data_IF_143436799674
#
_entry.id   IF_143436799674
#
_cell.length_a   1.000
_cell.length_b   1.000
_cell.length_c   1.000
_cell.angle_alpha   90.00
_cell.angle_beta   90.00
_cell.angle_gamma   90.00
#
_symmetry.space_group_name_H-M   'P 1'
#
loop_
_entity.id
_entity.type
_entity.pdbx_description
1 polymer ?
#
# COMPACT_ATOMS: atom_id res chain seq x y z
N UNK A 1 -18.92 -9.58 12.47
CA UNK A 1 -17.47 -9.73 12.35
C UNK A 1 -17.24 -9.01 10.62
N UNK A 2 -18.00 -9.79 10.09
CA UNK A 2 -17.34 -9.65 8.42
C UNK A 2 -17.66 -7.95 8.07
N UNK A 3 -18.39 -7.53 8.74
CA UNK A 3 -19.34 -6.42 7.51
C UNK A 3 -18.38 -4.72 8.11
N UNK A 4 -17.04 -5.55 9.49
CA UNK A 4 -16.51 -4.50 10.00
C UNK A 4 -15.04 -4.26 8.99
N UNK A 5 -14.82 -5.50 8.07
CA UNK A 5 -13.85 -4.99 7.35
C UNK A 5 -14.39 -4.58 5.81
N UNK A 6 -15.80 -4.63 5.35
CA UNK A 6 -16.27 -3.86 4.69
C UNK A 6 -16.03 -2.19 4.89
N UNK A 7 -16.77 -2.21 6.10
CA UNK A 7 -16.34 -0.45 6.36
C UNK A 7 -14.88 -0.13 6.25
N UNK A 8 -14.12 -1.00 6.76
CA UNK A 8 -12.58 -0.62 6.74
C UNK A 8 -12.01 -1.01 5.29
N UNK A 9 -12.27 -1.39 4.31
CA UNK A 9 -12.01 -1.35 2.97
C UNK A 9 -12.74 0.11 1.76
N UNK A 10 -13.90 0.35 2.79
CA UNK A 10 -14.70 1.77 2.63
C UNK A 10 -13.78 2.77 2.24
N UNK A 11 -13.35 3.09 4.12
CA UNK A 11 -12.37 4.10 3.98
C UNK A 11 -11.13 3.60 3.54
N UNK A 12 -10.43 2.72 3.13
CA UNK A 12 -9.03 2.53 2.72
C UNK A 12 -9.27 2.90 1.24
N UNK A 13 -10.59 2.29 0.44
CA UNK A 13 -10.63 2.82 -0.93
C UNK A 13 -10.77 4.51 -1.23
N UNK A 14 -11.59 5.40 -0.35
CA UNK A 14 -11.69 6.44 0.11
C UNK A 14 -10.37 7.36 -0.38
N UNK A 15 -9.72 6.93 0.85
CA UNK A 15 -8.36 7.65 0.83
C UNK A 15 -7.83 7.16 0.17
N UNK A 16 -7.53 5.77 -0.33
CA UNK A 16 -6.19 5.81 -1.58
C UNK A 16 -6.59 6.22 -2.44
N UNK A 17 -7.66 6.30 -3.16
CA UNK A 17 -8.30 7.00 -4.63
C UNK A 17 -7.68 8.27 -4.38
N UNK A 18 -7.98 9.28 -3.39
CA UNK A 18 -8.01 10.56 -2.52
C UNK A 18 -6.39 10.94 -2.98
N UNK A 19 -5.53 10.15 -2.03
CA UNK A 19 -4.21 10.00 -2.03
C UNK A 19 -2.91 9.60 -2.17
N UNK A 20 -3.89 8.67 -3.78
CA UNK A 20 -2.91 8.11 -4.91
C UNK A 20 -1.83 6.82 -3.88
N UNK A 21 -1.98 6.71 -2.62
CA UNK A 21 -0.97 6.02 -1.78
C UNK A 21 -1.56 4.71 -1.79
N UNK A 22 -2.70 3.95 -2.27
CA UNK A 22 -3.07 2.76 -2.27
C UNK A 22 -3.54 1.81 -0.93
N UNK A 23 -3.97 3.04 -0.15
CA UNK A 23 -4.69 2.61 1.25
C UNK A 23 -3.93 1.76 2.39
N UNK A 24 -2.45 1.39 2.04
CA UNK A 24 -1.66 0.16 2.95
C UNK A 24 -1.19 0.90 4.02
N UNK A 25 -1.12 2.62 4.49
CA UNK A 25 -1.25 3.34 5.58
C UNK A 25 -2.15 3.04 6.32
N UNK A 26 -3.38 2.85 5.74
CA UNK A 26 -4.12 2.68 6.63
C UNK A 26 -4.62 1.54 6.98
N UNK A 27 -4.92 0.22 6.06
CA UNK A 27 -4.89 -1.37 5.73
C UNK A 27 -3.77 -2.08 7.21
N UNK A 28 -2.81 -1.55 6.99
CA UNK A 28 -1.54 -2.38 7.61
C UNK A 28 -1.69 -2.32 8.93
N UNK A 29 -1.78 -1.08 9.69
CA UNK A 29 -1.96 -0.56 10.87
C UNK A 29 -3.59 -1.35 12.06
N UNK A 30 -4.65 -1.04 10.90
CA UNK A 30 -5.76 -1.90 11.56
C UNK A 30 -5.65 -3.08 11.20
N UNK A 31 -5.03 -3.51 10.30
CA UNK A 31 -5.33 -5.32 9.97
C UNK A 31 -4.68 -5.75 11.20
N UNK A 32 -3.50 -4.83 11.75
CA UNK A 32 -2.42 -5.92 12.93
C UNK A 32 -2.98 -5.46 14.45
N UNK A 33 -3.64 -4.46 14.30
CA UNK A 33 -3.57 -3.47 15.81
C UNK A 33 -5.02 -4.08 15.80
N UNK A 34 -6.35 -3.73 15.30
CA UNK A 34 -7.67 -4.39 15.54
C UNK A 34 -8.37 -5.55 14.79
N UNK A 35 -7.44 -6.17 14.31
CA UNK A 35 -8.12 -7.93 13.90
C UNK A 35 -6.58 -8.94 14.36
N UNK A 36 -5.65 -8.12 14.49
CA UNK A 36 -4.66 -8.98 15.27
C UNK A 36 -3.74 -10.45 13.77
N UNK A 37 -3.86 -9.21 12.92
CA UNK A 37 -2.91 -10.27 12.32
C UNK A 37 -1.85 -9.89 12.11
N UNK A 38 -0.76 -10.97 12.17
CA UNK A 38 0.61 -10.71 11.81
C UNK A 38 0.90 -9.84 10.85
N UNK A 39 2.24 -9.06 11.15
CA UNK A 39 2.20 -8.14 10.02
C UNK A 39 2.61 -8.88 8.51
N UNK A 40 3.34 -10.01 8.27
CA UNK A 40 2.99 -10.35 7.31
C UNK A 40 1.80 -10.78 6.53
N UNK A 41 1.04 -10.97 7.19
CA UNK A 41 -0.51 -11.44 6.99
C UNK A 41 -1.24 -9.96 6.42
N UNK A 42 -0.89 -8.80 7.56
CA UNK A 42 -1.41 -7.40 6.53
C UNK A 42 -0.88 -6.44 5.78
N UNK A 43 0.81 -7.26 5.41
CA UNK A 43 0.80 -6.82 4.39
C UNK A 43 0.75 -7.66 3.36
N UNK A 44 0.37 -8.96 3.15
CA UNK A 44 0.04 -9.82 1.56
C UNK A 44 -1.65 -9.16 1.88
N UNK A 45 -1.97 -9.66 2.85
CA UNK A 45 -3.68 -9.22 2.21
C UNK A 45 -3.77 -7.74 1.79
N UNK A 46 -3.40 -6.42 2.32
CA UNK A 46 -3.22 -4.95 1.85
C UNK A 46 -2.80 -5.06 -0.06
N UNK A 47 -1.45 -5.77 -0.12
CA UNK A 47 -1.11 -5.87 -1.65
C UNK A 47 -2.32 -6.66 -2.34
N UNK A 48 -2.48 -7.50 -1.97
CA UNK A 48 -4.05 -8.18 -2.65
C UNK A 48 -4.80 -7.53 -3.01
N UNK A 49 -5.53 -6.75 -2.30
CA UNK A 49 -6.51 -5.66 -2.50
C UNK A 49 -6.12 -4.35 -3.13
N UNK A 50 -4.15 -4.25 -2.80
CA UNK A 50 -4.01 -2.65 -4.14
C UNK A 50 -4.02 -3.28 -5.32
N UNK A 51 -4.27 -4.52 -5.97
CA UNK A 51 -4.07 -4.75 -7.27
C UNK A 51 -5.35 -4.44 -7.99
N UNK A 52 -6.21 -5.96 -7.82
CA UNK A 52 -7.42 -5.55 -8.61
C UNK A 52 -8.41 -4.86 -8.67
N UNK A 53 -8.91 -4.20 -7.28
CA UNK A 53 -10.28 -3.60 -6.92
C UNK A 53 -9.59 -2.03 -6.57
N UNK A 54 -8.57 -1.80 -6.25
CA UNK A 54 -8.45 -0.47 -5.84
C UNK A 54 -7.39 0.33 -6.93
N UNK A 55 -6.11 -0.20 -7.50
CA UNK A 55 -4.92 -0.11 -8.04
C UNK A 55 -5.33 0.14 -9.47
N UNK A 56 -6.24 -0.90 -9.66
CA UNK A 56 -6.45 -0.92 -11.06
C UNK A 56 -7.79 0.22 -11.70
N UNK A 57 -8.73 0.25 -10.88
CA UNK A 57 -10.22 1.07 -10.99
C UNK A 57 -9.10 2.53 -10.80
N UNK A 58 -8.71 3.10 -9.61
CA UNK A 58 -8.49 4.47 -10.05
C UNK A 58 -7.47 4.85 -10.81
N UNK A 59 -6.27 3.72 -11.62
CA UNK A 59 -5.24 4.00 -12.95
C UNK A 59 -6.34 4.46 -13.91
N UNK A 60 -7.63 3.02 -14.18
CA UNK A 60 -8.57 3.76 -15.45
C UNK A 60 -9.11 4.96 -15.31
N UNK A 61 -9.52 5.36 -14.39
CA UNK A 61 -9.73 6.53 -14.17
C UNK A 61 -9.12 7.85 -14.38
N UNK A 62 -8.00 7.67 -13.70
CA UNK A 62 -6.83 8.32 -13.98
C UNK A 62 -6.54 8.65 -15.89
N UNK A 63 -6.42 6.90 -15.92
CA UNK A 63 -5.62 7.05 -17.38
C UNK A 63 -6.95 7.89 -18.35
N UNK A 64 -8.39 7.81 -18.11
CA UNK A 64 -9.46 8.22 -18.92
C UNK A 64 -9.30 9.83 -18.83
N UNK A 65 -8.69 10.31 -17.81
CA UNK A 65 -8.49 11.87 -17.70
C UNK A 65 -7.46 12.02 -18.57
N UNK A 66 -6.65 11.51 -18.46
CA UNK A 66 -5.24 12.06 -19.49
C UNK A 66 -3.91 12.27 -18.40
N UNK A 67 -4.22 11.78 -17.21
CA UNK A 67 -3.61 12.24 -15.94
C UNK A 67 -1.72 10.77 -15.77
N UNK A 68 -2.05 9.64 -16.96
CA UNK A 68 -1.08 8.93 -16.48
C UNK A 68 0.00 9.03 -18.06
N UNK A 69 1.10 8.93 -17.70
CA UNK A 69 2.03 8.88 -18.86
C UNK A 69 2.31 7.68 -18.76
N UNK A 70 1.83 7.06 -19.75
CA UNK A 70 2.21 5.52 -20.17
C UNK A 70 3.58 4.99 -20.45
N UNK A 71 4.40 6.32 -20.97
CA UNK A 71 5.95 5.57 -21.36
C UNK A 71 6.54 5.70 -19.73
N UNK A 72 6.35 6.64 -18.93
CA UNK A 72 6.58 6.41 -17.48
C UNK A 72 6.31 5.12 -17.19
N UNK A 73 5.04 5.02 -16.80
CA UNK A 73 4.33 3.51 -16.29
C UNK A 73 5.50 2.28 -16.55
N UNK A 74 5.83 1.88 -18.14
CA UNK A 74 6.38 0.95 -18.53
C UNK A 74 7.60 0.83 -17.91
N UNK A 75 8.73 1.56 -17.91
CA UNK A 75 10.30 1.68 -16.99
C UNK A 75 9.69 1.25 -15.72
N UNK A 76 8.63 2.04 -14.91
CA UNK A 76 8.82 2.02 -13.54
C UNK A 76 8.00 0.78 -13.23
N UNK A 77 7.12 0.23 -14.05
CA UNK A 77 6.34 -1.02 -13.68
C UNK A 77 7.51 -2.70 -13.79
N UNK A 78 8.73 -2.37 -14.56
CA UNK A 78 9.09 -3.52 -14.44
C UNK A 78 10.46 -2.94 -13.69
N UNK A 79 10.89 -2.30 -13.06
CA UNK A 79 11.49 -1.98 -11.84
C UNK A 79 10.39 -2.65 -10.79
N UNK A 80 9.63 -2.07 -10.48
CA UNK A 80 8.67 -2.65 -9.38
C UNK A 80 8.55 -3.91 -9.22
N UNK A 81 8.36 -4.53 -10.46
CA UNK A 81 7.95 -5.98 -10.80
C UNK A 81 9.14 -7.07 -10.03
N UNK A 82 10.22 -6.25 -10.69
CA UNK A 82 11.65 -6.93 -10.04
C UNK A 82 12.00 -6.86 -8.56
N UNK A 83 11.97 -5.11 -8.57
CA UNK A 83 12.27 -4.87 -6.99
C UNK A 83 11.19 -5.48 -5.90
N UNK A 84 9.81 -5.63 -6.51
CA UNK A 84 8.86 -6.30 -5.50
C UNK A 84 8.59 -7.59 -5.32
N UNK A 85 9.30 -8.49 -6.47
CA UNK A 85 9.59 -10.01 -6.21
C UNK A 85 10.64 -10.11 -5.19
N UNK A 86 12.19 -9.18 -5.67
CA UNK A 86 13.01 -9.29 -4.37
C UNK A 86 12.66 -9.41 -3.29
N UNK A 87 12.30 -8.05 -3.09
CA UNK A 87 11.67 -7.44 -1.77
C UNK A 87 11.13 -8.56 -1.15
N UNK A 88 9.98 -8.95 -1.52
CA UNK A 88 9.39 -10.31 -0.90
C UNK A 88 9.90 -11.10 -0.70
N UNK A 89 10.55 -12.08 -1.24
CA UNK A 89 11.64 -13.01 -1.40
C UNK A 89 12.39 -12.34 -0.08
N UNK A 90 12.95 -11.28 0.01
CA UNK A 90 13.89 -10.77 1.54
C UNK A 90 13.16 -10.80 2.39
N UNK A 91 11.83 -10.12 2.19
CA UNK A 91 10.90 -9.92 3.64
C UNK A 91 10.88 -11.25 4.73
N UNK A 92 10.58 -12.62 3.57
CA UNK A 92 10.53 -13.85 4.94
C UNK A 92 11.43 -14.19 5.85
N UNK A 93 12.68 -13.33 5.49
CA UNK A 93 13.87 -13.54 6.73
C UNK A 93 13.82 -12.38 8.16
N UNK A 94 13.07 -11.97 7.82
CA UNK A 94 12.78 -10.87 8.82
C UNK A 94 11.43 -10.43 9.68
N UNK A 95 12.20 -10.80 10.94
CA UNK A 95 10.71 -10.91 12.11
C UNK A 95 9.71 -9.73 12.03
N UNK A 96 8.28 -10.21 12.30
CA UNK A 96 7.33 -9.52 12.12
C UNK A 96 7.15 -7.56 13.04
N UNK A 97 8.27 -8.28 14.14
CA UNK A 97 9.00 -7.02 15.01
C UNK A 97 9.96 -6.20 14.10
N UNK A 98 10.79 -6.37 13.74
CA UNK A 98 11.96 -5.60 12.91
C UNK A 98 11.14 -4.68 11.95
N UNK A 99 9.95 -5.78 10.94
CA UNK A 99 9.58 -5.23 9.64
C UNK A 99 8.33 -4.22 10.25
N UNK A 100 7.82 -4.40 11.40
CA UNK A 100 6.78 -3.38 11.87
C UNK A 100 7.95 -2.30 12.06
N UNK A 101 8.89 -2.30 12.85
CA UNK A 101 9.69 -1.00 13.02
C UNK A 101 10.63 -0.33 12.23
N UNK A 102 10.41 -0.94 11.07
CA UNK A 102 11.39 -0.44 9.25
C UNK A 102 9.80 0.36 8.73
N UNK A 103 8.92 -0.49 8.84
CA UNK A 103 7.78 0.17 8.63
C UNK A 103 7.03 1.92 9.16
N UNK A 104 7.40 1.41 10.33
CA UNK A 104 6.92 2.41 11.28
C UNK A 104 7.37 3.98 11.21
N UNK A 105 9.25 3.65 11.14
CA UNK A 105 10.19 4.91 10.76
C UNK A 105 10.10 5.69 9.44
N UNK A 106 9.83 4.25 8.29
CA UNK A 106 9.94 5.53 6.93
C UNK A 106 8.35 5.45 6.98
N UNK A 107 7.13 5.51 7.76
CA UNK A 107 5.80 6.34 7.08
C UNK A 107 6.58 7.80 7.96
N UNK A 108 7.18 7.57 9.06
CA UNK A 108 7.74 9.31 10.01
C UNK A 108 8.06 9.47 9.16
N UNK A 109 9.45 9.16 8.45
CA UNK A 109 10.46 9.89 7.84
C UNK A 109 9.43 10.69 6.30
N UNK A 110 8.75 9.81 5.92
CA UNK A 110 7.93 10.53 5.27
C UNK A 110 7.11 11.81 5.11
N UNK A 111 6.29 11.44 6.32
CA UNK A 111 5.70 12.57 7.03
C UNK A 111 6.22 14.16 7.61
N UNK A 112 7.52 13.82 7.82
CA UNK A 112 8.46 14.70 8.17
C UNK A 112 8.19 15.37 7.14
N UNK A 113 9.36 14.44 6.18
CA UNK A 113 9.55 15.48 4.69
C UNK A 113 8.46 16.01 3.95
N UNK A 114 6.78 15.11 4.28
CA UNK A 114 5.62 16.10 3.89
C UNK A 114 5.54 17.31 4.23
N UNK A 115 5.83 17.73 5.34
CA UNK A 115 5.27 18.35 6.61
C UNK A 115 6.16 19.65 6.38
N UNK A 116 7.67 19.14 6.00
CA UNK A 116 8.99 20.06 6.21
C UNK A 116 9.34 20.36 5.01
N UNK A 117 8.91 19.71 3.82
CA UNK A 117 9.10 20.21 2.72
C UNK A 117 9.05 21.45 2.34
N UNK A 118 9.71 22.15 1.44
CA UNK A 118 9.27 23.16 0.71
C UNK A 118 8.42 22.86 -0.47
#
# INVERSE_FOLDING_TARGET
>A
MWGIYLILGLIAGIFSGFLGIGGGIILIPALTYLFGLTQHQAQGTTLAIMVPPIGLLAAIKYYLEGNVKLGIVVFICIGFFIGGLLGAQFVHRISSLLLKKIFGVFLLFVSLKMILGK
#
